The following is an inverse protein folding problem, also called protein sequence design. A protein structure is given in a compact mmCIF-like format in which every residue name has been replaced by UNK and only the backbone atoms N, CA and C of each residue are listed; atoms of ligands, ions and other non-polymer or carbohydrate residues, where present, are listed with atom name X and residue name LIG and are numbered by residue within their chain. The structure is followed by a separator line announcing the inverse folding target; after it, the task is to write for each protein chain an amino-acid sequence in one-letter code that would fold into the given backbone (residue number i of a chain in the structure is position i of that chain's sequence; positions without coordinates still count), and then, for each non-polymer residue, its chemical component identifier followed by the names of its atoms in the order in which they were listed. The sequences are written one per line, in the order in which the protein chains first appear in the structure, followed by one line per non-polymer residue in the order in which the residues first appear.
data_IF_044450408796
#
_entry.id   IF_044450408796
#
_cell.length_a   1.000
_cell.length_b   1.000
_cell.length_c   1.000
_cell.angle_alpha   90.00
_cell.angle_beta   90.00
_cell.angle_gamma   90.00
#
_symmetry.space_group_name_H-M   'P 1'
#
loop_
_entity.id
_entity.type
_entity.pdbx_description
1 polymer ?
#
# COMPACT_ATOMS: atom_id res chain seq x y z
N UNK A 1 7.57 0.91 14.27
CA UNK A 1 6.46 0.64 13.39
C UNK A 1 5.01 0.79 13.77
N UNK A 2 4.44 1.76 12.88
CA UNK A 2 2.79 1.68 13.32
C UNK A 2 1.77 1.42 12.33
N UNK A 3 0.96 0.73 12.74
CA UNK A 3 0.19 0.19 11.29
C UNK A 3 -1.21 1.79 11.53
N UNK A 4 -1.32 1.55 9.73
CA UNK A 4 -1.82 2.70 9.56
C UNK A 4 -2.66 2.54 9.01
N UNK A 5 -3.72 2.78 8.69
CA UNK A 5 -4.89 2.64 7.69
C UNK A 5 -4.92 3.10 6.14
N UNK A 6 -5.15 2.37 5.39
CA UNK A 6 -4.93 3.17 3.59
C UNK A 6 -6.29 2.93 3.17
N UNK A 7 -6.81 4.05 3.09
CA UNK A 7 -7.69 4.55 2.42
C UNK A 7 -7.51 3.87 0.57
N UNK A 8 -8.22 2.69 0.24
CA UNK A 8 -7.35 2.83 -1.62
C UNK A 8 -8.26 2.90 -2.42
N UNK A 9 -8.42 4.26 -3.13
CA UNK A 9 -9.19 4.46 -3.94
C UNK A 9 -9.22 3.80 -5.17
N UNK A 10 -10.31 3.05 -5.63
CA UNK A 10 -10.20 2.59 -7.03
C UNK A 10 -10.11 3.64 -8.56
N UNK A 11 -9.40 3.24 -9.15
CA UNK A 11 -8.72 4.51 -10.31
C UNK A 11 -10.11 4.44 -11.01
N UNK A 12 -9.86 5.24 -12.23
CA UNK A 12 -10.68 5.06 -13.29
C UNK A 12 -11.42 4.07 -14.28
N UNK A 13 -10.32 2.73 -14.19
CA UNK A 13 -10.39 1.15 -14.35
C UNK A 13 -11.05 0.17 -13.64
N UNK A 14 -11.09 1.01 -12.38
CA UNK A 14 -11.39 0.06 -11.16
C UNK A 14 -10.68 -0.69 -10.39
N UNK A 15 -9.46 0.01 -10.13
CA UNK A 15 -8.02 -0.74 -9.94
C UNK A 15 -7.22 0.00 -8.49
N UNK A 16 -7.05 -1.18 -7.99
CA UNK A 16 -6.49 -0.18 -6.91
C UNK A 16 -4.97 -1.42 -6.27
N UNK A 17 -4.36 -0.57 -5.46
CA UNK A 17 -3.22 -1.66 -5.52
C UNK A 17 -3.05 -2.71 -4.07
N UNK A 18 -2.81 -3.68 -4.09
CA UNK A 18 -3.18 -4.71 -3.00
C UNK A 18 -1.53 -5.05 -2.22
N UNK A 19 -1.57 -4.23 -1.35
CA UNK A 19 -0.24 -4.31 -0.64
C UNK A 19 0.37 -5.66 -0.11
N UNK A 20 -0.55 -6.58 0.63
CA UNK A 20 -0.57 -8.12 0.67
C UNK A 20 0.32 -9.18 -0.44
N UNK A 21 0.02 -8.88 -1.86
CA UNK A 21 0.07 -9.59 -2.65
C UNK A 21 1.12 -8.99 -3.75
N UNK A 22 1.38 -7.58 -3.39
CA UNK A 22 2.10 -6.87 -3.96
C UNK A 22 1.85 -6.29 -5.46
N UNK A 23 0.81 -6.22 -6.23
CA UNK A 23 0.07 -6.32 -7.13
C UNK A 23 -0.96 -4.83 -7.48
N UNK A 24 -1.03 -4.12 -8.51
CA UNK A 24 -2.68 -3.95 -8.61
C UNK A 24 -3.84 -4.81 -9.21
N UNK A 25 -5.05 -5.01 -8.77
CA UNK A 25 -6.02 -5.71 -8.91
C UNK A 25 -7.33 -4.97 -9.04
N UNK A 26 -8.09 -5.73 -10.07
CA UNK A 26 -9.37 -4.85 -10.42
C UNK A 26 -10.38 -5.43 -9.24
N UNK A 27 -10.70 -4.01 -8.17
CA UNK A 27 -12.00 -4.20 -7.29
C UNK A 27 -13.12 -4.89 -7.81
N UNK A 28 -13.04 -5.38 -8.12
CA UNK A 28 -14.48 -6.52 -8.57
C UNK A 28 -15.08 -7.40 -7.26
N UNK A 29 -16.25 -7.98 -7.66
CA UNK A 29 -17.34 -8.55 -6.13
C UNK A 29 -16.23 -9.87 -6.28
N UNK A 30 -15.80 -10.71 -7.14
CA UNK A 30 -14.57 -11.43 -7.31
C UNK A 30 -13.52 -11.60 -6.20
N UNK A 31 -13.36 -10.11 -6.56
CA UNK A 31 -11.78 -9.51 -5.89
C UNK A 31 -12.01 -9.23 -4.31
N UNK A 32 -13.25 -8.93 -4.34
CA UNK A 32 -13.94 -9.00 -2.49
C UNK A 32 -13.97 -10.01 -1.95
N UNK A 33 -14.74 -11.33 -2.49
CA UNK A 33 -15.18 -11.82 -2.04
C UNK A 33 -14.21 -13.35 -1.85
N UNK A 34 -13.20 -13.39 -2.99
CA UNK A 34 -12.11 -14.41 -3.25
C UNK A 34 -11.44 -14.43 -2.07
N UNK A 35 -11.07 -12.47 -2.11
CA UNK A 35 -9.43 -12.43 -1.41
C UNK A 35 -9.53 -11.76 -0.15
N UNK A 36 -10.21 -10.28 -0.62
CA UNK A 36 -10.15 -9.56 0.46
C UNK A 36 -11.02 -9.63 1.73
N UNK A 37 -12.45 -10.66 1.52
CA UNK A 37 -13.12 -11.24 2.52
C UNK A 37 -12.00 -12.09 3.74
N UNK A 38 -10.56 -12.66 3.44
CA UNK A 38 -10.06 -13.50 4.20
C UNK A 38 -8.72 -12.85 4.54
N UNK A 39 -8.93 -11.73 3.61
CA UNK A 39 -7.22 -10.75 4.13
C UNK A 39 -7.32 -9.95 5.43
N UNK A 40 -6.68 -10.70 6.39
CA UNK A 40 -6.43 -10.32 7.63
C UNK A 40 -5.80 -8.23 7.69
N UNK A 41 -6.11 -7.89 6.72
CA UNK A 41 -5.48 -6.73 6.52
C UNK A 41 -6.64 -5.73 6.33
N UNK A 42 -7.92 -6.09 5.33
CA UNK A 42 -9.03 -5.87 5.31
C UNK A 42 -9.80 -5.31 6.65
N UNK A 43 -10.53 -3.93 6.15
CA UNK A 43 -11.33 -3.56 6.97
C UNK A 43 -12.44 -2.69 6.20
N UNK A 44 -12.87 -3.26 5.07
CA UNK A 44 -14.16 -2.55 4.15
C UNK A 44 -13.63 -2.61 3.04
N UNK A 45 -14.40 -3.06 2.00
CA UNK A 45 -14.66 -2.99 0.94
C UNK A 45 -15.70 -2.58 -0.18
N UNK A 46 -15.67 -1.45 -0.81
CA UNK A 46 -16.84 -1.45 -1.82
C UNK A 46 -16.58 -1.32 -2.95
N UNK A 47 -16.65 -2.36 -3.82
CA UNK A 47 -17.04 -2.88 -4.93
C UNK A 47 -16.74 -1.57 -6.24
N UNK A 48 -15.71 -1.66 -7.57
CA UNK A 48 -15.40 -0.47 -8.21
C UNK A 48 -14.86 0.96 -7.47
N UNK A 49 -15.36 0.87 -6.25
CA UNK A 49 -15.05 2.19 -5.22
C UNK A 49 -13.69 2.59 -4.58
N UNK A 50 -13.65 1.57 -3.57
CA UNK A 50 -12.39 1.56 -2.33
C UNK A 50 -12.51 0.69 -1.62
N UNK A 51 -11.13 0.65 -0.90
CA UNK A 51 -10.59 -0.81 -0.07
C UNK A 51 -10.12 -0.15 0.92
N UNK A 52 -10.54 -0.66 2.85
CA UNK A 52 -9.20 -0.15 3.83
C UNK A 52 -8.91 -1.13 3.75
N UNK A 53 -7.14 -0.55 4.08
CA UNK A 53 -6.77 -1.76 4.76
C UNK A 53 -5.58 -1.66 5.81
N UNK A 54 -5.96 -2.20 6.50
CA UNK A 54 -4.72 -1.45 7.89
C UNK A 54 -3.60 -2.45 8.18
N UNK A 55 -2.19 -1.74 8.31
CA UNK A 55 -1.18 -2.90 8.21
C UNK A 55 0.06 -1.92 8.61
N UNK A 56 0.98 -2.47 8.61
CA UNK A 56 2.46 -1.97 9.22
C UNK A 56 3.42 -1.84 8.49
N UNK A 57 3.24 -0.42 7.90
CA UNK A 57 3.43 0.56 6.74
C UNK A 57 5.15 1.04 7.40
N UNK A 58 5.33 0.62 6.64
CA UNK A 58 7.18 0.97 7.34
C UNK A 58 7.75 2.91 6.94
N UNK A 59 6.78 2.92 5.90
CA UNK A 59 7.22 4.39 5.00
C UNK A 59 6.50 5.59 6.32
N UNK A 60 7.22 6.69 5.85
CA UNK A 60 6.74 7.64 6.48
C UNK A 60 5.30 8.19 6.04
N UNK A 61 4.16 7.93 6.61
CA UNK A 61 2.94 8.50 6.06
C UNK A 61 2.40 8.28 6.65
N UNK A 62 1.00 9.33 6.83
CA UNK A 62 -0.19 9.80 7.70
C UNK A 62 -0.89 8.94 7.60
N UNK A 63 -1.87 8.98 8.72
CA UNK A 63 -2.61 7.88 9.48
C UNK A 63 -4.02 8.52 9.66
N UNK A 64 -5.07 8.29 8.40
CA UNK A 64 -5.06 7.64 7.57
C UNK A 64 -4.30 8.12 5.99
N UNK A 65 -4.03 6.81 5.66
CA UNK A 65 -3.23 7.62 3.89
C UNK A 65 -4.32 7.29 3.04
N UNK A 66 -4.59 8.49 2.60
CA UNK A 66 -5.45 7.88 1.17
C UNK A 66 -4.57 7.15 -0.47
N UNK A 67 -4.81 6.47 -0.49
CA UNK A 67 -3.90 5.93 -2.53
C UNK A 67 -5.35 6.35 -2.83
N UNK A 68 -5.22 7.39 -4.51
CA UNK A 68 -5.35 7.63 -5.37
C UNK A 68 -4.90 7.60 -6.64
N UNK A 69 -3.96 6.45 -7.08
CA UNK A 69 -3.23 5.95 -7.59
C UNK A 69 -2.78 5.10 -7.73
N UNK A 70 -3.36 3.73 -7.89
CA UNK A 70 -2.81 2.56 -7.65
C UNK A 70 -1.40 2.02 -8.05
N UNK A 71 -0.72 3.03 -9.15
CA UNK A 71 0.68 2.86 -10.18
C UNK A 71 1.47 3.44 -9.09
N UNK A 72 1.26 4.94 -8.93
CA UNK A 72 2.01 5.49 -7.95
C UNK A 72 2.28 4.93 -6.80
N UNK A 73 1.51 4.30 -6.42
CA UNK A 73 1.50 3.69 -4.95
C UNK A 73 2.54 1.84 -5.03
N UNK A 74 1.88 1.49 -6.28
CA UNK A 74 2.98 0.23 -6.53
C UNK A 74 4.30 0.63 -6.80
N UNK A 75 4.75 1.55 -7.36
CA UNK A 75 6.31 2.54 -7.38
C UNK A 75 6.90 2.72 -6.22
N UNK A 76 6.04 3.27 -5.44
CA UNK A 76 6.60 4.00 -3.77
C UNK A 76 6.74 2.58 -2.82
N UNK A 77 5.65 1.49 -3.19
CA UNK A 77 6.24 0.18 -2.14
C UNK A 77 7.81 -0.79 -2.91
N UNK A 78 7.78 -0.48 -4.18
CA UNK A 78 9.37 -1.15 -4.44
C UNK A 78 10.67 -0.43 -4.36
N UNK A 79 9.86 1.03 -3.54
CA UNK A 79 11.56 1.38 -3.14
C UNK A 79 12.11 0.93 -1.36
N UNK A 80 12.71 -0.09 -1.71
CA UNK A 80 13.56 -0.25 0.05
C UNK A 80 14.53 0.77 -0.10
N UNK A 81 13.93 1.37 1.15
CA UNK A 81 14.85 2.34 1.98
C UNK A 81 16.46 1.27 2.32
N UNK A 82 17.21 1.08 1.66
CA UNK A 82 18.93 0.52 2.11
C UNK A 82 19.20 1.62 3.06
N UNK A 83 19.05 0.93 4.65
CA UNK A 83 19.50 1.85 5.34
C UNK A 83 21.03 1.39 5.19
N UNK A 84 21.74 2.10 4.69
CA UNK A 84 23.58 2.07 4.69
C UNK A 84 24.10 1.92 5.92
N UNK A 85 23.87 1.40 6.95
CA UNK A 85 25.28 1.30 7.89
C UNK A 85 26.58 1.63 7.36
N UNK A 86 26.84 3.44 7.23
CA UNK A 86 28.67 2.87 7.15
C UNK A 86 29.05 3.02 8.32
N UNK A 87 30.29 1.85 8.27
CA UNK A 87 30.87 1.52 9.76
C UNK A 87 31.70 3.16 10.43
N UNK A 88 31.22 4.27 10.13
CA UNK A 88 32.14 5.42 10.24
C UNK A 88 31.07 6.31 10.74
N UNK A 89 30.27 6.48 11.16
CA UNK A 89 29.40 7.38 12.04
C UNK A 89 28.93 9.02 11.40
N UNK A 90 29.01 8.76 10.07
CA UNK A 90 28.30 9.64 9.14
C UNK A 90 26.75 9.09 8.59
N UNK A 91 25.65 9.43 8.77
CA UNK A 91 24.84 8.96 7.74
C UNK A 91 24.33 10.13 6.79
N UNK A 92 25.10 10.03 5.75
CA UNK A 92 25.20 10.81 4.43
C UNK A 92 23.87 9.87 3.60
N UNK A 93 23.09 10.72 3.17
CA UNK A 93 21.85 10.67 1.87
C UNK A 93 22.91 10.41 0.49
N UNK A 94 23.30 9.44 0.50
CA UNK A 94 23.61 8.91 -1.01
C UNK A 94 22.39 8.62 -1.92
N UNK A 95 22.12 10.03 -2.64
CA UNK A 95 21.42 9.77 -4.03
C UNK A 95 22.69 9.75 -5.03
N UNK A 96 22.44 9.12 -5.83
CA UNK A 96 23.03 8.97 -7.69
C UNK A 96 21.44 9.00 -8.24
#
# INVERSE_FOLDING_TARGET
MTHINHINLANTTGNVYCCLRNKIVRLNESQIADYCSGCKMNRGAESGKSVQCYWNDVRDVTDPYIVVDPQLEFISMQNRKLMIELPWGHAGNALA
#
